data_IF_222186565898
#
_entry.id   IF_222186565898
#
_cell.length_a   1.000
_cell.length_b   1.000
_cell.length_c   1.000
_cell.angle_alpha   90.00
_cell.angle_beta   90.00
_cell.angle_gamma   90.00
#
_symmetry.space_group_name_H-M   'P 1'
#
loop_
_entity.id
_entity.type
_entity.pdbx_description
1 polymer ?
#
# COMPACT_ATOMS: atom_id res chain seq x y z
N UNK A 1 -13.02 -19.98 27.32
CA UNK A 1 -13.77 -21.17 28.09
C UNK A 1 -14.08 -20.73 29.78
N UNK A 2 -12.23 -21.07 29.81
CA UNK A 2 -12.68 -20.61 31.58
C UNK A 2 -12.86 -19.07 31.48
N UNK A 3 -12.53 -18.27 31.30
CA UNK A 3 -13.05 -17.15 31.46
C UNK A 3 -14.84 -16.67 31.49
N UNK A 4 -15.43 -17.43 30.00
CA UNK A 4 -16.56 -17.50 29.97
C UNK A 4 -17.33 -17.70 31.18
N UNK A 5 -17.30 -19.13 31.65
CA UNK A 5 -18.21 -19.74 32.81
C UNK A 5 -18.51 -18.52 34.08
N UNK A 6 -16.94 -17.38 34.02
CA UNK A 6 -16.74 -16.87 35.24
C UNK A 6 -18.33 -15.35 35.09
N UNK A 7 -17.90 -15.07 33.60
CA UNK A 7 -18.81 -14.06 32.96
C UNK A 7 -20.23 -14.62 33.01
N UNK A 8 -20.77 -15.62 32.61
CA UNK A 8 -21.75 -16.24 32.80
C UNK A 8 -22.43 -16.04 34.26
N UNK A 9 -22.25 -16.50 35.36
CA UNK A 9 -22.05 -16.54 36.90
C UNK A 9 -22.42 -15.58 37.28
N UNK A 10 -21.82 -14.54 36.82
CA UNK A 10 -21.52 -13.36 37.79
C UNK A 10 -22.76 -12.67 37.83
N UNK A 11 -23.55 -11.84 36.86
CA UNK A 11 -24.38 -11.22 36.60
C UNK A 11 -25.71 -12.06 37.41
N UNK A 12 -25.85 -12.83 37.55
CA UNK A 12 -27.01 -13.82 38.29
C UNK A 12 -27.47 -13.56 39.76
N UNK A 13 -25.72 -12.77 40.34
CA UNK A 13 -25.55 -12.59 41.62
C UNK A 13 -26.08 -10.78 41.66
N UNK A 14 -25.26 -9.54 41.03
CA UNK A 14 -25.93 -8.81 41.28
C UNK A 14 -25.35 -8.27 39.80
N UNK A 15 -26.37 -7.51 39.04
CA UNK A 15 -25.05 -6.22 37.97
C UNK A 15 -24.55 -5.77 38.49
N UNK A 16 -24.25 -4.93 39.23
CA UNK A 16 -22.87 -4.15 39.33
C UNK A 16 -21.79 -5.41 39.41
N UNK A 17 -21.84 -6.32 40.45
CA UNK A 17 -20.80 -7.43 40.34
C UNK A 17 -20.32 -7.94 39.18
N UNK A 18 -21.46 -8.15 37.59
CA UNK A 18 -20.74 -8.61 36.46
C UNK A 18 -20.56 -7.64 36.17
N UNK A 19 -20.34 -6.58 36.20
CA UNK A 19 -19.74 -5.22 35.75
C UNK A 19 -18.49 -5.42 35.62
N UNK A 20 -18.37 -5.37 37.32
CA UNK A 20 -17.03 -5.20 37.96
C UNK A 20 -16.01 -6.53 37.75
N UNK A 21 -16.51 -7.63 37.68
CA UNK A 21 -15.96 -8.91 37.29
C UNK A 21 -15.91 -9.03 35.69
N UNK A 22 -16.77 -8.39 34.99
CA UNK A 22 -16.36 -8.09 33.31
C UNK A 22 -14.93 -7.56 33.33
N UNK A 23 -15.51 -6.12 33.76
CA UNK A 23 -13.93 -5.24 33.91
C UNK A 23 -12.56 -6.13 34.48
N UNK A 24 -12.51 -7.04 35.48
CA UNK A 24 -11.24 -7.27 35.69
C UNK A 24 -11.22 -8.29 34.70
N UNK A 25 -11.95 -9.51 34.03
CA UNK A 25 -11.47 -10.51 32.92
C UNK A 25 -11.27 -9.79 32.11
N UNK A 26 -10.70 -8.32 31.54
CA UNK A 26 -10.92 -7.87 30.56
C UNK A 26 -9.60 -7.28 30.90
N UNK A 27 -8.91 -7.06 31.59
CA UNK A 27 -7.52 -6.60 32.46
C UNK A 27 -6.97 -7.99 32.17
N UNK A 28 -7.37 -9.28 32.55
CA UNK A 28 -6.95 -10.22 32.41
C UNK A 28 -6.70 -11.25 31.15
N UNK A 29 -7.46 -10.94 30.23
CA UNK A 29 -7.45 -10.92 29.02
C UNK A 29 -6.32 -9.99 28.22
N UNK A 30 -6.20 -8.73 28.21
CA UNK A 30 -4.79 -7.76 28.34
C UNK A 30 -3.71 -8.11 28.46
N UNK A 31 -3.36 -8.49 29.53
CA UNK A 31 -2.41 -8.97 30.06
C UNK A 31 -1.79 -10.55 28.95
N UNK A 32 -2.97 -11.44 29.30
CA UNK A 32 -3.03 -13.05 28.03
C UNK A 32 -2.30 -12.18 26.79
N UNK A 33 -3.33 -11.01 26.14
CA UNK A 33 -3.20 -10.88 24.76
C UNK A 33 -1.39 -10.24 24.55
N UNK A 34 -0.88 -9.68 25.56
CA UNK A 34 0.18 -8.98 25.48
C UNK A 34 1.28 -9.84 25.42
N UNK A 35 0.93 -11.01 26.71
CA UNK A 35 2.15 -12.53 26.66
C UNK A 35 1.82 -13.22 24.96
N UNK A 36 0.63 -13.31 24.50
CA UNK A 36 0.72 -14.27 23.21
C UNK A 36 1.32 -13.35 21.98
N UNK A 37 1.06 -12.16 22.14
CA UNK A 37 1.70 -10.97 21.24
C UNK A 37 2.97 -11.69 21.24
N UNK A 38 3.97 -11.27 22.44
CA UNK A 38 5.41 -11.13 22.73
C UNK A 38 5.66 -12.63 21.72
N UNK A 39 5.08 -13.89 22.26
CA UNK A 39 5.64 -15.28 22.16
C UNK A 39 5.12 -15.33 20.35
N UNK A 40 4.24 -14.73 19.60
CA UNK A 40 4.32 -15.04 18.34
C UNK A 40 5.27 -14.01 17.97
N UNK A 41 5.69 -12.79 17.92
CA UNK A 41 6.57 -12.11 17.92
C UNK A 41 8.27 -13.31 17.49
N UNK A 42 8.50 -13.54 18.87
CA UNK A 42 9.46 -14.42 19.08
C UNK A 42 9.66 -15.37 18.36
N UNK A 43 8.25 -15.83 17.98
CA UNK A 43 7.99 -17.41 17.15
C UNK A 43 8.13 -17.25 15.34
N UNK A 44 7.43 -15.88 15.04
CA UNK A 44 8.03 -15.64 13.28
C UNK A 44 9.16 -15.14 13.47
N UNK A 45 10.17 -14.68 14.36
CA UNK A 45 11.77 -14.09 14.40
C UNK A 45 12.43 -15.37 14.84
N UNK A 46 12.04 -16.45 15.46
CA UNK A 46 12.93 -17.47 15.35
C UNK A 46 13.38 -17.91 13.57
N UNK A 47 15.05 -18.58 13.84
CA UNK A 47 15.69 -18.25 11.86
C UNK A 47 14.71 -20.07 11.33
N UNK A 48 14.59 -19.69 10.76
CA UNK A 48 14.05 -20.83 9.62
C UNK A 48 14.58 -21.97 9.61
N UNK A 49 15.73 -22.42 10.02
CA UNK A 49 16.42 -23.61 9.49
C UNK A 49 16.16 -24.61 9.92
N UNK A 50 15.20 -24.92 9.93
CA UNK A 50 14.26 -25.90 9.99
C UNK A 50 12.82 -26.48 9.64
N UNK A 51 11.98 -25.43 9.21
CA UNK A 51 10.82 -25.82 9.24
C UNK A 51 10.69 -25.29 8.01
N UNK A 52 9.72 -26.25 6.43
CA UNK A 52 9.10 -25.99 5.55
C UNK A 52 8.20 -24.81 5.41
N UNK A 53 8.09 -24.09 4.33
CA UNK A 53 7.38 -22.77 4.20
C UNK A 53 6.16 -22.97 4.16
N UNK A 54 5.30 -24.38 3.92
CA UNK A 54 3.96 -24.98 3.73
C UNK A 54 3.66 -24.46 5.52
N UNK A 55 4.70 -25.29 6.20
CA UNK A 55 4.34 -25.56 7.33
C UNK A 55 4.10 -23.65 8.44
N UNK A 56 4.94 -22.83 7.55
CA UNK A 56 4.92 -21.67 8.11
C UNK A 56 3.93 -20.61 7.91
N UNK A 57 3.55 -20.99 6.59
CA UNK A 57 1.94 -20.67 6.23
C UNK A 57 0.85 -21.18 6.80
N UNK A 58 0.74 -22.41 7.29
CA UNK A 58 -0.34 -22.76 8.17
C UNK A 58 -0.52 -22.67 9.57
N UNK A 59 0.96 -22.02 9.97
CA UNK A 59 0.99 -21.74 11.44
C UNK A 59 0.81 -20.70 11.66
N UNK A 60 1.08 -19.30 10.74
CA UNK A 60 0.39 -17.78 10.46
C UNK A 60 -0.98 -17.82 10.64
N UNK A 61 -1.80 -18.85 9.54
CA UNK A 61 -3.16 -18.61 9.10
C UNK A 61 -3.95 -19.45 10.67
N UNK A 62 -3.19 -20.18 11.38
CA UNK A 62 -3.97 -20.18 12.63
C UNK A 62 -3.69 -19.44 13.74
N UNK A 63 -2.80 -18.95 13.92
CA UNK A 63 -2.45 -17.83 14.74
C UNK A 63 -3.63 -16.59 14.32
N UNK A 64 -3.65 -16.17 13.02
CA UNK A 64 -4.46 -14.97 13.08
C UNK A 64 -6.06 -15.41 12.84
N UNK A 65 -6.10 -16.65 12.71
CA UNK A 65 -7.40 -17.15 13.48
C UNK A 65 -8.00 -17.30 14.96
N UNK A 66 -6.81 -17.21 15.41
CA UNK A 66 -7.28 -17.10 16.98
C UNK A 66 -7.77 -15.69 17.20
N UNK A 67 -7.52 -14.61 16.47
CA UNK A 67 -7.68 -13.22 16.81
C UNK A 67 -9.41 -12.90 16.56
N UNK A 68 -10.05 -13.09 15.78
CA UNK A 68 -11.46 -12.72 15.82
C UNK A 68 -12.31 -13.17 17.16
N UNK A 69 -12.21 -14.02 17.67
CA UNK A 69 -12.53 -15.05 18.95
C UNK A 69 -12.34 -14.02 20.12
N UNK A 70 -11.14 -13.64 20.40
CA UNK A 70 -10.57 -12.69 20.96
C UNK A 70 -11.13 -11.78 20.96
N UNK A 71 -11.09 -11.10 19.94
CA UNK A 71 -11.87 -9.70 19.73
C UNK A 71 -13.48 -9.47 19.94
N UNK A 72 -13.72 -10.33 19.93
CA UNK A 72 -15.32 -10.81 20.43
C UNK A 72 -15.66 -10.78 21.80
N UNK A 73 -14.71 -11.66 21.81
CA UNK A 73 -15.04 -11.50 23.59
C UNK A 73 -14.22 -10.41 24.37
N UNK A 74 -13.56 -9.56 23.98
CA UNK A 74 -12.68 -7.83 24.61
C UNK A 74 -13.92 -7.20 24.51
N UNK A 75 -15.03 -7.31 23.47
CA UNK A 75 -15.95 -6.18 23.11
C UNK A 75 -17.08 -6.66 23.99
N UNK A 76 -17.26 -7.91 24.24
CA UNK A 76 -18.60 -8.52 25.02
C UNK A 76 -18.23 -7.86 26.53
N UNK A 77 -17.09 -8.01 26.45
CA UNK A 77 -16.77 -7.65 28.25
C UNK A 77 -16.79 -6.59 28.49
N UNK A 78 -16.50 -5.74 27.69
CA UNK A 78 -16.66 -3.96 27.58
C UNK A 78 -18.36 -3.74 27.63
N UNK A 79 -18.89 -4.53 26.71
CA UNK A 79 -20.64 -4.34 26.81
C UNK A 79 -20.93 -4.10 28.03
N UNK A 80 -20.98 -4.75 29.01
CA UNK A 80 -21.16 -4.46 30.58
C UNK A 80 -21.22 -3.32 31.02
N UNK A 81 -20.37 -2.11 30.19
CA UNK A 81 -20.53 -0.74 30.75
C UNK A 81 -19.78 -0.20 32.01
N UNK A 82 -18.91 -1.11 32.39
CA UNK A 82 -17.86 -0.36 33.87
C UNK A 82 -17.25 0.89 32.98
N UNK A 83 -17.31 2.00 33.28
CA UNK A 83 -16.53 3.10 32.86
C UNK A 83 -15.02 3.27 32.10
N UNK A 84 -14.13 2.19 32.91
CA UNK A 84 -12.85 2.03 32.91
C UNK A 84 -12.88 1.25 31.71
N UNK A 85 -13.49 0.68 31.45
CA UNK A 85 -12.83 -0.55 30.25
C UNK A 85 -12.74 -0.36 29.06
N UNK A 86 -12.72 0.77 28.34
CA UNK A 86 -12.33 1.40 27.22
C UNK A 86 -11.16 1.69 26.62
N UNK A 87 -10.23 1.96 27.57
CA UNK A 87 -8.71 1.76 27.60
C UNK A 87 -8.13 0.55 27.36
N UNK A 88 -8.95 -0.60 28.54
CA UNK A 88 -8.17 -1.93 28.07
C UNK A 88 -9.21 -3.01 26.94
N UNK A 89 -10.10 -2.27 26.41
CA UNK A 89 -10.87 -2.86 25.52
C UNK A 89 -9.76 -2.24 23.92
N UNK A 90 -9.46 -1.05 24.20
CA UNK A 90 -8.03 -0.73 22.83
C UNK A 90 -6.74 -1.48 23.06
N UNK A 91 -6.47 -1.41 24.23
CA UNK A 91 -5.13 -2.51 24.37
C UNK A 91 -5.34 -3.74 23.98
N UNK A 92 -6.61 -4.76 23.84
CA UNK A 92 -6.93 -5.79 23.50
C UNK A 92 -6.57 -5.68 22.39
N UNK A 93 -7.05 -4.92 21.58
CA UNK A 93 -7.44 -4.99 19.98
C UNK A 93 -6.04 -4.69 19.67
N UNK A 94 -5.18 -3.57 19.76
CA UNK A 94 -4.04 -3.29 19.47
C UNK A 94 -2.90 -4.60 19.57
N UNK A 95 -3.22 -5.03 20.64
CA UNK A 95 -2.18 -6.48 20.87
C UNK A 95 -2.58 -7.78 19.51
N UNK A 96 -3.86 -7.63 19.06
CA UNK A 96 -4.46 -8.63 18.25
C UNK A 96 -4.23 -7.97 16.63
N UNK A 97 -4.52 -6.57 16.87
CA UNK A 97 -3.83 -6.29 15.32
C UNK A 97 -2.51 -6.55 15.36
N UNK A 98 -1.59 -6.06 16.59
CA UNK A 98 -0.53 -6.19 16.04
C UNK A 98 0.12 -7.97 15.69
N UNK A 99 -0.45 -8.59 16.29
CA UNK A 99 -0.39 -10.31 15.69
C UNK A 99 -0.72 -10.63 14.16
N UNK A 100 -1.78 -9.52 14.14
CA UNK A 100 -2.44 -10.35 12.57
C UNK A 100 -1.26 -9.64 11.58
N UNK A 101 -0.72 -8.15 11.85
CA UNK A 101 -0.14 -7.44 10.77
C UNK A 101 1.54 -8.28 10.90
N UNK A 102 1.90 -8.98 11.99
CA UNK A 102 3.10 -9.54 11.52
C UNK A 102 2.40 -10.95 10.55
N UNK A 103 1.55 -11.91 11.67
CA UNK A 103 1.55 -12.72 10.77
C UNK A 103 0.97 -12.42 8.77
N UNK A 104 0.47 -11.28 8.83
CA UNK A 104 -0.05 -11.31 7.43
C UNK A 104 1.48 -10.93 6.63
N UNK A 105 2.46 -10.07 7.29
CA UNK A 105 3.75 -9.77 6.60
C UNK A 105 4.14 -11.03 6.78
N UNK A 106 4.51 -12.11 6.97
CA UNK A 106 5.15 -13.67 6.69
C UNK A 106 4.43 -14.23 5.86
N UNK A 107 2.99 -14.28 5.98
CA UNK A 107 2.10 -14.77 4.60
C UNK A 107 2.50 -14.58 3.03
N UNK A 108 2.72 -12.56 3.40
CA UNK A 108 2.80 -11.89 2.02
C UNK A 108 4.16 -12.05 1.71
N UNK A 109 5.48 -11.90 2.54
CA UNK A 109 6.46 -11.38 2.53
C UNK A 109 7.08 -12.76 1.04
N UNK A 110 7.04 -14.05 1.11
CA UNK A 110 7.07 -14.80 -0.23
C UNK A 110 6.63 -14.41 -1.40
N UNK A 111 5.53 -13.73 -1.82
CA UNK A 111 4.46 -13.67 -2.68
C UNK A 111 5.39 -12.29 -2.82
N UNK A 112 6.05 -11.81 -2.46
CA UNK A 112 6.30 -9.92 -2.88
C UNK A 112 7.76 -10.41 -3.31
N UNK A 113 8.26 -10.96 -3.04
CA UNK A 113 9.67 -12.04 -3.37
C UNK A 113 9.63 -12.26 -4.56
N UNK A 114 8.59 -13.12 -5.23
CA UNK A 114 7.99 -13.74 -6.65
C UNK A 114 7.45 -12.84 -7.14
N UNK A 115 6.90 -11.84 -6.72
CA UNK A 115 5.96 -10.70 -7.62
C UNK A 115 7.44 -9.46 -8.28
N UNK A 116 8.43 -9.32 -7.35
CA UNK A 116 9.54 -8.04 -7.53
C UNK A 116 9.75 -8.16 -9.26
N UNK A 117 10.50 -9.61 -10.01
CA UNK A 117 11.55 -9.63 -10.90
C UNK A 117 10.42 -9.48 -12.18
N UNK A 118 9.00 -9.57 -11.77
CA UNK A 118 7.12 -9.27 -12.80
C UNK A 118 7.63 -7.00 -12.66
N UNK A 119 7.16 -6.75 -11.31
CA UNK A 119 7.11 -5.72 -11.29
C UNK A 119 8.22 -4.72 -12.13
N UNK A 120 9.46 -5.05 -12.02
CA UNK A 120 10.65 -4.76 -12.56
C UNK A 120 10.73 -4.59 -13.97
N UNK A 121 9.89 -5.24 -14.46
CA UNK A 121 9.60 -5.33 -16.15
C UNK A 121 8.61 -4.31 -16.06
N UNK A 122 7.64 -3.96 -15.77
CA UNK A 122 6.30 -2.94 -16.20
C UNK A 122 7.11 -1.44 -16.56
N UNK A 123 6.66 -1.24 -17.24
CA UNK A 123 7.03 0.48 -17.56
C UNK A 123 8.69 0.45 -18.64
N UNK A 124 8.97 -0.90 -19.06
CA UNK A 124 9.84 -0.88 -19.58
C UNK A 124 9.83 -1.11 -21.40
N UNK A 125 10.69 -1.15 -21.88
CA UNK A 125 11.03 -1.63 -23.76
C UNK A 125 9.58 -2.80 -24.01
N UNK A 126 9.36 -3.66 -23.35
CA UNK A 126 8.90 -4.62 -23.92
C UNK A 126 7.55 -4.60 -23.45
N UNK A 127 7.13 -3.83 -22.10
CA UNK A 127 5.92 -3.95 -21.64
C UNK A 127 4.42 -3.27 -22.39
N UNK A 128 4.66 -2.51 -23.54
CA UNK A 128 4.11 -2.05 -24.60
C UNK A 128 3.73 -3.27 -25.58
N UNK A 129 4.33 -3.99 -25.50
CA UNK A 129 4.42 -5.37 -26.71
C UNK A 129 4.18 -6.84 -26.01
N UNK A 130 3.99 -6.91 -24.76
CA UNK A 130 4.15 -8.27 -24.03
C UNK A 130 3.46 -8.10 -22.89
N UNK A 131 2.31 -8.80 -22.73
CA UNK A 131 1.54 -8.58 -21.17
C UNK A 131 1.76 -10.06 -20.34
N UNK A 132 3.60 -10.64 -20.78
CA UNK A 132 3.36 -11.72 -19.64
C UNK A 132 4.10 -11.14 -17.91
N UNK A 133 4.97 -10.10 -18.02
CA UNK A 133 4.95 -9.94 -16.83
C UNK A 133 3.89 -9.43 -15.95
N UNK A 134 2.53 -8.93 -16.24
CA UNK A 134 1.52 -8.50 -15.58
C UNK A 134 0.20 -9.48 -15.59
N UNK A 135 0.40 -10.53 -16.78
CA UNK A 135 -0.44 -11.95 -16.53
C UNK A 135 0.48 -12.91 -15.64
N UNK A 136 1.59 -12.49 -15.16
CA UNK A 136 2.34 -13.40 -14.16
C UNK A 136 2.02 -13.08 -12.87
N UNK A 137 1.91 -11.64 -12.77
CA UNK A 137 1.67 -10.92 -10.72
C UNK A 137 -0.12 -11.13 -10.85
N UNK A 138 -0.94 -11.26 -11.84
CA UNK A 138 -2.03 -11.83 -11.84
C UNK A 138 -2.43 -13.27 -11.47
N UNK A 139 -1.60 -14.32 -12.34
CA UNK A 139 -1.38 -15.52 -11.71
C UNK A 139 -0.76 -16.30 -10.10
N UNK A 140 0.34 -15.27 -10.37
CA UNK A 140 0.53 -15.72 -8.79
C UNK A 140 -0.01 -14.89 -7.65
N UNK A 141 -1.04 -13.95 -7.41
CA UNK A 141 -1.48 -13.34 -6.44
C UNK A 141 -2.90 -14.26 -6.65
N UNK A 142 -3.23 -14.98 -7.83
CA UNK A 142 -4.39 -15.68 -7.67
C UNK A 142 -3.99 -17.25 -7.36
N UNK A 143 -3.00 -17.20 -7.62
CA UNK A 143 -2.48 -18.67 -6.59
C UNK A 143 -2.17 -18.51 -5.32
N UNK A 144 -1.30 -17.77 -4.87
CA UNK A 144 -1.33 -17.22 -3.92
C UNK A 144 -3.09 -17.23 -2.61
N UNK A 145 -3.68 -16.64 -3.37
CA UNK A 145 -5.26 -16.11 -2.62
C UNK A 145 -6.10 -17.94 -2.28
N UNK A 146 -5.49 -18.78 -3.59
CA UNK A 146 -6.15 -19.80 -3.10
C UNK A 146 -5.57 -20.80 -1.77
N UNK A 147 -4.24 -20.28 -1.38
CA UNK A 147 -3.98 -20.95 0.05
C UNK A 147 -4.65 -20.98 1.33
N UNK A 148 -5.36 -19.44 0.80
CA UNK A 148 -5.87 -18.20 1.97
C UNK A 148 -7.16 -19.05 2.03
N UNK A 149 -7.79 -20.26 1.66
CA UNK A 149 -8.89 -20.34 1.87
C UNK A 149 -9.26 -20.52 3.33
N UNK A 150 -8.45 -21.14 4.09
CA UNK A 150 -8.45 -21.22 5.62
C UNK A 150 -8.47 -20.26 6.69
N UNK A 151 -8.38 -18.85 6.08
CA UNK A 151 -8.50 -17.98 7.09
C UNK A 151 -9.73 -17.76 7.01
N UNK A 152 -10.42 -17.44 8.45
CA UNK A 152 -11.40 -16.42 8.47
C UNK A 152 -11.66 -15.74 7.60
N UNK A 153 -12.98 -14.76 7.66
CA UNK A 153 -12.96 -13.89 6.77
C UNK A 153 -12.93 -12.44 7.21
N UNK A 154 -13.07 -12.01 8.38
CA UNK A 154 -12.10 -10.91 9.09
C UNK A 154 -10.73 -10.70 8.54
N UNK A 155 -10.02 -11.89 9.36
CA UNK A 155 -8.46 -11.80 8.37
C UNK A 155 -8.35 -11.39 7.09
N UNK A 156 -8.91 -12.22 6.94
CA UNK A 156 -8.88 -12.80 5.10
C UNK A 156 -8.57 -11.41 4.38
N UNK A 157 -9.89 -10.23 4.83
CA UNK A 157 -10.12 -9.39 4.42
C UNK A 157 -8.86 -8.09 4.28
N UNK A 158 -8.84 -7.93 5.73
CA UNK A 158 -6.97 -7.41 6.18
C UNK A 158 -6.10 -7.39 5.28
N UNK A 159 -5.75 -8.56 5.19
CA UNK A 159 -4.82 -9.17 4.26
C UNK A 159 -5.14 -9.12 2.76
N UNK A 160 -6.13 -9.43 2.48
CA UNK A 160 -6.98 -8.73 1.04
C UNK A 160 -6.65 -7.52 0.52
N UNK A 161 -6.89 -6.30 1.41
CA UNK A 161 -6.89 -5.04 1.62
C UNK A 161 -5.44 -4.37 1.54
N UNK A 162 -4.26 -5.08 2.23
CA UNK A 162 -3.31 -4.81 2.55
C UNK A 162 -2.46 -5.47 1.06
N UNK A 163 -2.67 -6.42 0.70
CA UNK A 163 -2.24 -6.95 -0.62
C UNK A 163 -2.45 -6.13 -1.83
N UNK A 164 -3.84 -5.40 -2.03
CA UNK A 164 -4.93 -4.25 -2.88
C UNK A 164 -3.65 -3.28 -2.82
N UNK A 165 -3.33 -2.90 -1.56
CA UNK A 165 -2.93 -1.42 -1.03
C UNK A 165 -1.13 -1.46 -2.30
N UNK A 166 -0.45 -2.69 -1.35
CA UNK A 166 1.25 -2.90 -1.86
C UNK A 166 1.29 -3.05 -3.12
N UNK A 167 0.34 -3.99 -3.77
CA UNK A 167 0.46 -4.12 -4.86
C UNK A 167 0.31 -3.25 -6.57
N UNK A 168 -0.59 -2.46 -5.75
CA UNK A 168 -1.03 -0.66 -6.76
C UNK A 168 0.44 0.10 -6.19
N UNK A 169 0.90 0.12 -4.96
CA UNK A 169 2.51 0.78 -4.70
C UNK A 169 3.43 0.34 -5.57
N UNK A 170 3.44 -0.98 -6.07
CA UNK A 170 4.59 -1.56 -6.96
C UNK A 170 4.36 -1.45 -8.72
N UNK A 171 3.29 -1.02 -8.94
CA UNK A 171 2.77 -0.82 -10.19
C UNK A 171 2.93 0.46 -10.56
N UNK A 172 2.54 0.69 -9.39
CA UNK A 172 2.67 2.87 -9.70
C UNK A 172 4.06 3.40 -9.49
N UNK A 173 4.80 2.70 -8.55
CA UNK A 173 6.07 3.12 -8.45
C UNK A 173 6.80 2.44 -9.56
N UNK A 174 6.60 1.30 -10.04
CA UNK A 174 6.61 1.21 -11.90
C UNK A 174 6.98 2.62 -12.56
N UNK A 175 5.33 3.22 -12.71
CA UNK A 175 4.97 3.97 -14.01
C UNK A 175 5.88 5.28 -13.11
N UNK A 176 6.12 5.65 -11.64
CA UNK A 176 6.50 7.56 -11.44
C UNK A 176 8.46 6.87 -11.64
N UNK A 177 8.70 5.44 -11.66
CA UNK A 177 10.06 5.44 -12.09
C UNK A 177 10.65 4.72 -13.24
N UNK A 178 9.70 5.31 -14.17
CA UNK A 178 9.58 4.73 -15.65
C UNK A 178 10.75 5.68 -16.34
N UNK A 179 11.46 5.33 -17.09
CA UNK A 179 12.51 6.13 -18.29
C UNK A 179 11.72 6.17 -19.40
N UNK A 180 10.52 5.40 -19.85
CA UNK A 180 9.60 5.54 -20.91
C UNK A 180 9.12 7.33 -20.80
N UNK A 181 9.69 7.72 -22.12
CA UNK A 181 9.12 9.13 -22.58
C UNK A 181 8.41 9.14 -23.72
N UNK A 182 7.10 9.25 -23.52
CA UNK A 182 5.94 9.56 -24.82
C UNK A 182 6.33 10.28 -25.89
N UNK A 183 6.75 10.15 -26.84
CA UNK A 183 7.05 11.28 -28.36
C UNK A 183 6.64 11.65 -28.95
N UNK A 184 5.07 11.41 -28.93
CA UNK A 184 3.88 10.97 -29.65
C UNK A 184 2.54 11.00 -29.09
N UNK A 185 1.64 12.00 -29.62
CA UNK A 185 0.29 11.79 -29.26
C UNK A 185 -0.89 10.07 -29.04
N UNK A 186 0.32 9.72 -30.50
CA UNK A 186 -0.67 8.25 -30.71
C UNK A 186 0.52 6.90 -29.54
N UNK A 187 1.95 7.45 -29.08
CA UNK A 187 2.18 6.86 -28.06
C UNK A 187 1.70 6.47 -26.81
N UNK A 188 1.82 8.22 -26.41
CA UNK A 188 0.36 8.39 -25.51
C UNK A 188 -0.55 7.83 -24.90
N UNK A 189 -1.37 7.61 -26.34
CA UNK A 189 -3.00 6.87 -26.47
C UNK A 189 -2.75 5.54 -25.90
N UNK A 190 -1.32 4.59 -26.42
CA UNK A 190 -0.71 3.47 -26.02
C UNK A 190 -0.64 3.32 -25.28
N UNK A 191 0.19 3.91 -24.03
CA UNK A 191 0.68 3.78 -22.49
C UNK A 191 -0.50 3.84 -21.74
N UNK A 192 -1.06 5.40 -22.42
CA UNK A 192 -2.76 4.92 -21.51
C UNK A 192 -3.71 3.76 -21.76
N UNK A 193 -3.65 3.59 -22.73
CA UNK A 193 -4.56 2.13 -23.42
C UNK A 193 -4.07 1.52 -22.32
N UNK A 194 -3.25 1.02 -22.18
CA UNK A 194 -2.41 -0.26 -21.24
C UNK A 194 -2.48 0.04 -20.09
N UNK A 195 -2.31 1.12 -19.33
CA UNK A 195 -2.19 1.33 -17.93
C UNK A 195 -4.04 1.10 -17.47
N UNK A 196 -4.91 1.46 -18.80
CA UNK A 196 -6.15 1.31 -18.56
C UNK A 196 -6.40 0.05 -18.55
N UNK A 197 -6.45 -0.73 -19.18
CA UNK A 197 -6.79 -1.98 -19.48
C UNK A 197 -6.07 -2.71 -18.07
N UNK A 198 -4.41 -2.80 -17.73
CA UNK A 198 -4.21 -3.32 -16.51
C UNK A 198 -4.62 -3.02 -15.37
N UNK A 199 -4.93 -1.21 -15.09
CA UNK A 199 -5.85 -1.09 -13.92
C UNK A 199 -7.05 -1.78 -13.50
N UNK A 200 -7.93 -2.17 -14.86
CA UNK A 200 -9.27 -2.76 -14.91
C UNK A 200 -9.47 -3.82 -14.29
N UNK A 201 -7.93 -5.00 -15.23
CA UNK A 201 -7.73 -5.95 -14.26
C UNK A 201 -7.51 -6.03 -12.86
N UNK A 202 -6.71 -5.40 -12.91
CA UNK A 202 -6.48 -5.10 -10.81
C UNK A 202 -7.64 -5.09 -10.25
N UNK A 203 -8.43 -3.64 -10.36
CA UNK A 203 -9.89 -3.75 -9.85
C UNK A 203 -10.63 -5.15 -9.97
N UNK A 204 -10.96 -5.64 -11.15
CA UNK A 204 -11.47 -7.07 -11.50
C UNK A 204 -11.36 -7.77 -10.31
N UNK A 205 -9.67 -8.14 -9.89
CA UNK A 205 -8.46 -9.19 -9.30
C UNK A 205 -9.53 -9.16 -7.72
N UNK A 206 -9.21 -7.64 -7.45
CA UNK A 206 -9.73 -7.05 -5.86
C UNK A 206 -10.41 -7.25 -5.65
N UNK A 207 -11.82 -6.68 -6.70
CA UNK A 207 -13.15 -7.01 -6.45
C UNK A 207 -13.54 -8.02 -5.89
N UNK A 208 -12.68 -9.47 -6.90
CA UNK A 208 -13.35 -10.83 -6.55
C UNK A 208 -12.88 -11.28 -5.69
N UNK A 209 -11.86 -10.95 -5.00
CA UNK A 209 -10.62 -11.24 -3.53
C UNK A 209 -11.76 -10.59 -2.23
N UNK A 210 -13.03 -9.93 -2.43
CA UNK A 210 -13.62 -8.95 -1.44
C UNK A 210 -12.47 -7.55 -0.92
N UNK A 211 -11.78 -7.10 -1.49
CA UNK A 211 -10.93 -5.94 -0.72
C UNK A 211 -11.88 -4.80 -0.35
N UNK A 212 -11.44 -4.45 0.92
CA UNK A 212 -11.80 -3.46 1.79
C UNK A 212 -11.23 -1.94 1.46
N UNK A 213 -10.64 -2.01 -0.01
CA UNK A 213 -9.19 -1.14 -0.16
C UNK A 213 -10.30 -0.53 -1.80
N UNK A 214 -11.72 -0.20 -2.43
CA UNK A 214 -11.82 -0.07 -3.34
C UNK A 214 -11.73 1.24 -3.89
N UNK A 215 -11.42 2.29 -2.57
CA UNK A 215 -10.70 3.60 -2.74
C UNK A 215 -9.35 3.85 -4.06
N UNK A 216 -8.77 2.76 -3.57
CA UNK A 216 -7.16 2.75 -4.23
C UNK A 216 -7.30 2.53 -6.17
N UNK A 217 -8.73 1.54 -6.57
CA UNK A 217 -9.09 1.37 -7.97
C UNK A 217 -8.92 2.68 -9.25
N UNK A 218 -9.10 3.98 -7.59
CA UNK A 218 -8.97 5.10 -8.93
C UNK A 218 -7.57 5.86 -8.92
N UNK A 219 -6.46 5.03 -8.53
CA UNK A 219 -5.05 5.71 -8.59
C UNK A 219 -4.84 5.72 -10.20
N UNK A 220 -4.30 4.71 -10.51
CA UNK A 220 -4.13 4.38 -12.25
C UNK A 220 -4.68 5.27 -13.15
N UNK A 221 -6.28 5.24 -13.06
CA UNK A 221 -6.79 5.76 -13.46
C UNK A 221 -6.99 7.39 -14.08
N UNK A 222 -6.40 7.75 -12.55
CA UNK A 222 -6.13 9.44 -12.19
C UNK A 222 -4.79 9.70 -12.60
N UNK A 223 -3.84 8.64 -13.10
CA UNK A 223 -2.58 9.04 -13.45
C UNK A 223 -2.72 8.94 -14.98
N UNK A 224 -3.31 8.20 -15.66
CA UNK A 224 -3.85 7.44 -16.96
C UNK A 224 -4.66 8.77 -17.38
N UNK A 225 -5.39 9.70 -16.92
CA UNK A 225 -6.06 10.97 -17.37
C UNK A 225 -4.46 11.78 -17.96
N UNK A 226 -3.72 12.29 -17.01
CA UNK A 226 -2.37 13.17 -17.09
C UNK A 226 -1.67 12.73 -18.13
N UNK A 227 -1.89 11.36 -19.08
CA UNK A 227 -1.00 11.22 -19.59
C UNK A 227 -1.54 11.71 -21.12
N UNK A 228 -3.47 11.62 -21.21
CA UNK A 228 -4.47 11.95 -22.76
C UNK A 228 -4.72 13.05 -22.74
N UNK A 229 -5.24 13.50 -21.56
CA UNK A 229 -6.08 15.25 -21.04
C UNK A 229 -4.63 16.20 -22.27
N UNK A 230 -5.35 16.90 -23.14
CA UNK A 230 -4.38 17.69 -24.56
C UNK A 230 -3.99 18.90 -23.56
N UNK A 231 -5.49 19.48 -23.18
CA UNK A 231 -4.89 20.96 -22.58
C UNK A 231 -4.82 21.24 -20.91
N UNK A 232 -3.75 22.31 -20.68
CA UNK A 232 -3.25 22.58 -19.45
C UNK A 232 -3.87 22.83 -19.03
N UNK A 233 -5.51 23.38 -18.42
CA UNK A 233 -6.45 23.69 -17.65
C UNK A 233 -7.22 22.40 -17.73
N UNK A 234 -8.09 21.25 -18.23
CA UNK A 234 -7.68 19.72 -18.43
C UNK A 234 -6.64 18.87 -17.38
N UNK A 235 -5.63 19.44 -17.49
CA UNK A 235 -4.71 18.60 -16.56
C UNK A 235 -4.42 19.27 -15.49
N UNK A 236 -4.72 20.54 -15.14
CA UNK A 236 -4.78 21.36 -13.77
C UNK A 236 -6.13 20.90 -13.09
N UNK A 237 -6.94 20.83 -13.62
CA UNK A 237 -8.66 20.09 -13.42
C UNK A 237 -8.11 18.84 -12.11
N UNK A 238 -7.66 17.69 -13.31
CA UNK A 238 -7.22 16.52 -12.98
C UNK A 238 -6.19 16.39 -11.97
N UNK A 239 -5.29 16.77 -12.01
CA UNK A 239 -4.38 16.97 -10.73
C UNK A 239 -4.96 17.65 -9.40
N UNK A 240 -6.08 18.91 -9.60
CA UNK A 240 -6.50 19.01 -8.23
C UNK A 240 -7.50 17.83 -7.74
N UNK A 241 -8.38 17.21 -8.92
CA UNK A 241 -9.23 15.68 -8.52
C UNK A 241 -8.11 14.77 -7.85
N UNK A 242 -7.10 13.95 -8.00
CA UNK A 242 -5.97 13.22 -7.98
C UNK A 242 -5.21 14.17 -6.64
N UNK A 243 -5.36 15.14 -6.56
CA UNK A 243 -4.85 15.59 -4.93
C UNK A 243 -6.48 15.83 -3.84
N UNK A 244 -7.82 15.59 -4.18
CA UNK A 244 -8.65 15.60 -3.79
C UNK A 244 -8.39 13.60 -3.36
N UNK A 245 -8.65 13.23 -4.04
CA UNK A 245 -8.91 11.69 -3.89
C UNK A 245 -7.52 10.87 -2.99
N UNK A 246 -6.53 11.56 -3.14
CA UNK A 246 -5.38 11.48 -2.91
C UNK A 246 -4.58 12.63 -2.14
N UNK A 247 -4.90 13.06 -1.06
CA UNK A 247 -4.28 14.24 -0.21
C UNK A 247 -2.31 14.16 -0.16
N UNK A 248 -1.94 12.85 0.21
CA UNK A 248 -0.26 12.78 0.24
C UNK A 248 0.42 12.73 -1.19
N UNK A 249 -0.88 13.03 -2.14
CA UNK A 249 0.00 13.43 -3.37
C UNK A 249 1.06 14.43 -3.31
N UNK A 250 2.01 14.60 -4.72
CA UNK A 250 2.98 15.79 -3.87
C UNK A 250 3.53 16.41 -5.94
N UNK A 251 3.80 17.07 -5.79
CA UNK A 251 4.66 17.81 -7.29
C UNK A 251 5.69 16.85 -7.65
N UNK A 252 6.62 16.71 -6.58
CA UNK A 252 7.78 15.37 -7.16
C UNK A 252 7.09 13.75 -8.04
N UNK A 253 5.30 13.39 -7.84
CA UNK A 253 4.56 12.58 -8.15
C UNK A 253 4.20 12.82 -9.68
N UNK A 254 3.52 14.12 -9.29
CA UNK A 254 3.08 14.51 -10.69
C UNK A 254 4.24 15.03 -12.15
N UNK A 255 5.19 15.67 -11.56
CA UNK A 255 6.15 15.98 -11.74
C UNK A 255 6.53 14.49 -12.86
N UNK A 256 6.92 13.12 -11.92
CA UNK A 256 7.20 11.89 -12.79
C UNK A 256 6.22 11.90 -13.63
N UNK A 257 4.79 11.57 -13.71
CA UNK A 257 4.18 11.33 -14.86
C UNK A 257 4.11 12.24 -16.11
N UNK A 258 4.35 13.61 -15.47
CA UNK A 258 4.91 14.41 -17.04
C UNK A 258 5.77 14.41 -17.61
N UNK A 259 7.12 13.87 -16.76
CA UNK A 259 8.23 13.04 -17.59
C UNK A 259 7.58 12.30 -18.64
N UNK A 260 6.64 11.19 -18.09
CA UNK A 260 6.74 9.92 -19.06
C UNK A 260 5.68 10.36 -19.84
N UNK A 261 4.86 11.18 -19.47
CA UNK A 261 4.05 12.15 -20.83
C UNK A 261 5.01 12.89 -21.84
N UNK A 262 5.95 12.89 -21.55
CA UNK A 262 7.33 14.16 -22.59
C UNK A 262 6.77 15.54 -22.41
N UNK A 263 5.89 16.30 -21.27
CA UNK A 263 5.83 17.64 -22.03
C UNK A 263 6.38 18.22 -21.60
N UNK A 264 7.24 19.12 -22.53
CA UNK A 264 8.09 20.27 -22.86
C UNK A 264 8.69 21.21 -22.51
N UNK A 265 7.40 22.18 -22.29
CA UNK A 265 6.50 23.54 -21.87
C UNK A 265 7.10 23.47 -20.46
N UNK A 266 8.07 24.32 -20.03
CA UNK A 266 8.31 24.45 -18.64
C UNK A 266 7.29 25.18 -17.78
N UNK A 267 6.56 26.15 -18.96
CA UNK A 267 5.50 27.64 -18.40
C UNK A 267 4.63 26.49 -17.93
N UNK A 268 3.95 25.36 -18.89
CA UNK A 268 2.50 24.79 -18.95
C UNK A 268 3.01 23.86 -17.68
N UNK A 269 4.18 23.34 -17.76
CA UNK A 269 4.71 22.14 -16.19
C UNK A 269 4.77 22.99 -15.13
N UNK A 270 4.82 23.95 -14.76
CA UNK A 270 4.73 24.55 -13.54
C UNK A 270 3.59 25.29 -13.38
N UNK A 271 2.46 25.71 -14.07
CA UNK A 271 1.24 25.70 -14.21
C UNK A 271 0.53 24.64 -13.65
N UNK A 272 0.77 23.72 -14.13
CA UNK A 272 -0.08 22.27 -13.71
C UNK A 272 0.76 21.66 -12.05
N UNK A 273 2.20 22.05 -11.99
CA UNK A 273 2.42 21.67 -10.40
C UNK A 273 2.30 22.54 -9.53
N UNK A 274 1.48 23.96 -10.18
CA UNK A 274 1.53 24.69 -9.19
C UNK A 274 0.02 24.70 -8.27
N UNK A 275 -0.58 23.51 -8.87
CA UNK A 275 -2.12 23.93 -8.43
C UNK A 275 -2.57 22.86 -7.27
N UNK A 276 -0.76 22.10 -7.01
CA UNK A 276 -0.85 21.00 -5.53
C UNK A 276 0.03 22.46 -4.50
N UNK A 277 1.13 23.37 -5.34
CA UNK A 277 1.44 24.61 -4.21
C UNK A 277 0.06 25.55 -3.90
N UNK A 278 -0.71 26.02 -4.30
CA UNK A 278 -1.70 26.35 -3.89
C UNK A 278 -2.74 25.45 -3.24
N UNK A 279 -3.14 24.23 -3.28
CA UNK A 279 -3.89 23.40 -2.29
C UNK A 279 -2.41 23.27 -1.15
N UNK A 280 -1.81 22.82 -1.00
CA UNK A 280 -0.76 22.89 0.01
C UNK A 280 -0.76 24.09 0.74
N UNK A 281 -0.92 25.23 0.33
CA UNK A 281 -0.71 26.69 0.95
C UNK A 281 -2.25 26.88 1.92
N UNK A 282 -3.57 26.10 0.88
CA UNK A 282 -4.82 26.43 1.43
C UNK A 282 -5.40 25.75 2.53
N UNK A 283 -4.77 24.15 2.98
CA UNK A 283 -4.87 23.17 4.10
C UNK A 283 -4.34 23.20 4.52
N UNK A 284 -4.83 24.32 6.22
CA UNK A 284 -4.60 24.21 7.65
C UNK A 284 -5.28 23.04 8.59
N UNK A 285 -5.35 21.86 7.70
CA UNK A 285 -6.23 21.34 8.66
C UNK A 285 -5.33 19.58 8.51
N UNK A 286 -5.70 18.83 9.82
CA UNK A 286 -4.82 18.04 10.54
C UNK A 286 -4.62 16.83 9.62
N UNK A 287 -3.06 16.16 9.26
CA UNK A 287 -2.79 15.02 8.74
C UNK A 287 -3.36 13.60 7.78
N UNK A 288 -3.64 13.53 6.56
CA UNK A 288 -4.29 12.60 6.42
C UNK A 288 -3.73 11.40 7.16
N UNK A 289 -5.24 10.44 7.46
CA UNK A 289 -5.29 9.44 8.61
C UNK A 289 -4.06 8.30 8.16
N UNK A 290 -3.21 7.79 8.42
CA UNK A 290 -1.92 6.80 7.89
C UNK A 290 -2.34 5.68 6.81
N UNK A 291 -4.13 5.09 7.07
CA UNK A 291 -4.34 4.53 6.89
C UNK A 291 -4.91 4.48 5.04
N UNK A 292 -5.27 5.95 4.67
CA UNK A 292 -5.17 6.69 3.21
C UNK A 292 -4.11 7.52 2.54
N UNK A 293 -2.90 7.00 3.58
CA UNK A 293 -1.69 7.34 2.51
C UNK A 293 -2.07 6.62 1.72
N UNK A 294 -0.76 7.03 0.24
CA UNK A 294 -0.36 6.47 -0.50
C UNK A 294 0.56 6.30 -1.20
N UNK A 295 0.65 7.58 -2.13
CA UNK A 295 1.96 8.52 -2.53
C UNK A 295 2.97 8.85 -1.59
N UNK A 296 2.58 8.69 0.10
CA UNK A 296 3.97 9.03 1.02
C UNK A 296 5.22 7.65 1.07
N UNK A 297 3.66 6.70 0.35
CA UNK A 297 4.93 5.37 0.49
C UNK A 297 5.59 4.48 -1.07
N UNK A 298 5.21 6.36 -1.75
CA UNK A 298 5.59 5.80 -3.43
C UNK A 298 7.28 6.91 -3.32
N UNK A 299 8.74 5.99 -3.60
CA UNK A 299 9.85 6.80 -3.86
C UNK A 299 9.84 7.14 -5.24
N UNK A 300 9.57 9.07 -6.03
CA UNK A 300 10.25 8.83 -7.10
C UNK A 300 11.85 8.78 -7.34
N UNK A 301 11.71 8.88 -8.17
CA UNK A 301 13.07 8.55 -8.93
C UNK A 301 13.69 9.92 -8.57
N UNK A 302 14.88 10.03 -7.64
CA UNK A 302 15.46 11.49 -7.68
C UNK A 302 16.21 12.28 -9.44
N UNK A 303 15.75 12.98 -9.59
CA UNK A 303 16.77 13.83 -10.94
C UNK A 303 17.66 13.47 -10.96
N UNK A 304 18.48 13.19 -11.66
CA UNK A 304 19.95 13.07 -11.46
C UNK A 304 20.26 14.21 -12.18
N UNK A 305 20.80 14.98 -11.09
CA UNK A 305 21.38 16.49 -11.00
C UNK A 305 22.53 16.30 -12.28
N UNK A 306 22.36 16.32 -13.54
CA UNK A 306 23.63 16.24 -14.32
C UNK A 306 24.01 17.99 -14.14
N UNK A 307 24.81 18.16 -13.28
CA UNK A 307 26.42 18.99 -12.82
C UNK A 307 26.15 19.69 -14.23
N UNK A 308 26.00 20.38 -14.83
CA UNK A 308 26.40 21.01 -15.70
C UNK A 308 28.36 21.19 -15.86
N UNK A 309 28.88 20.11 -16.15
CA UNK A 309 30.37 20.16 -16.87
C UNK A 309 30.45 20.96 -17.96
N UNK A 310 30.60 22.33 -17.73
CA UNK A 310 31.01 23.04 -18.73
C UNK A 310 32.46 22.85 -19.23
N UNK A 311 32.68 21.74 -20.08
CA UNK A 311 34.24 20.99 -20.24
C UNK A 311 34.55 22.94 -21.15
N UNK A 312 35.66 23.58 -20.73
CA UNK A 312 35.93 24.91 -21.57
C UNK A 312 35.91 24.36 -22.58
N UNK A 313 35.90 24.94 -23.48
CA UNK A 313 37.06 24.76 -25.19
C UNK A 313 37.86 24.85 -25.39
N UNK A 314 38.95 23.85 -25.09
CA UNK A 314 40.44 24.37 -25.28
C UNK A 314 40.64 24.70 -26.75
N UNK A 315 40.93 25.72 -27.03
CA UNK A 315 41.31 26.69 -28.30
C UNK A 315 42.43 25.95 -28.89
N UNK A 316 42.02 24.89 -29.73
CA UNK A 316 43.28 24.17 -30.95
C UNK A 316 44.35 25.58 -31.59
N UNK A 317 45.45 25.55 -30.52
CA UNK A 317 46.64 26.58 -30.83
C UNK A 317 47.18 25.79 -32.45
N UNK A 318 46.74 26.25 -33.27
CA UNK A 318 47.63 25.31 -34.74
C UNK A 318 49.27 26.17 -34.94
N UNK A 319 49.96 25.14 -33.84
CA UNK A 319 51.38 25.30 -33.81
C UNK A 319 51.83 25.30 -35.46
N UNK A 320 52.06 25.82 -36.75
CA UNK A 320 52.63 26.66 -37.87
C UNK A 320 53.76 25.83 -37.65
N UNK A 321 54.32 24.49 -37.90
CA UNK A 321 55.95 23.77 -38.09
C UNK A 321 56.42 24.20 -39.37
N UNK A 322 57.02 25.36 -39.45
CA UNK A 322 58.20 26.04 -40.48
C UNK A 322 58.99 24.63 -40.93
N UNK A 323 58.70 24.33 -42.47
CA UNK A 323 59.80 23.12 -43.00
C UNK A 323 61.07 23.62 -43.18
N UNK A 324 62.62 23.22 -42.90
CA UNK A 324 63.67 23.42 -43.69
C UNK A 324 63.46 23.18 -45.12
#
# INVERSE_FOLDING_TARGET
>A
QLLRAHMDRAPQITPEFGMEMAHSLLGVLVAFLHSFQRKVERFLEAPGDATPPDSATGRAIALVNCCPPFRTFAERLAQFGHPESEEPRRQAHAALDKVTRLCNHVLTQRLFEDLKPYFHKLMKRKWLTSADAFDAIVMLITSFTQKLRSLHPQPYQVLVSELHRRVLIEYVRALLQARLVCTSAKMRARVAARLGDEARQLRELFSRLDSASPWLDSVVPRLRELLVLEDTAALQMEVGVLARDFPDVRRKHVAAVLDVRGLRSQAAREEILGVLRDLEQSEAEPGVPRHRAFFSELPVARPVRCLPFQLPRLARVRLRLRRP
#
